data_IF_278010151499
#
_entry.id   IF_278010151499
#
_cell.length_a   1.000
_cell.length_b   1.000
_cell.length_c   1.000
_cell.angle_alpha   90.00
_cell.angle_beta   90.00
_cell.angle_gamma   90.00
#
_symmetry.space_group_name_H-M   'P 1'
#
loop_
_entity.id
_entity.type
_entity.pdbx_description
1 polymer ?
#
# COMPACT_ATOMS: atom_id res chain seq x y z
N UNK A 1 -29.28 11.16 15.33
CA UNK A 1 -28.03 11.07 15.66
C UNK A 1 -27.30 12.55 14.75
N UNK A 2 -26.47 13.45 15.21
CA UNK A 2 -25.59 14.28 15.06
C UNK A 2 -24.27 14.46 14.10
N UNK A 3 -24.30 15.15 13.05
CA UNK A 3 -22.90 15.25 12.11
C UNK A 3 -22.02 16.73 12.90
N UNK A 4 -20.75 16.02 13.00
CA UNK A 4 -19.89 17.69 13.83
C UNK A 4 -18.83 17.21 12.61
N UNK A 5 -18.55 18.50 12.10
CA UNK A 5 -17.22 18.94 11.54
C UNK A 5 -15.89 18.98 12.42
N UNK A 6 -14.58 18.27 11.87
CA UNK A 6 -13.65 18.11 13.25
C UNK A 6 -12.98 19.67 12.64
N UNK A 7 -13.20 20.26 13.76
CA UNK A 7 -12.37 21.53 13.38
C UNK A 7 -11.52 21.96 14.22
N UNK A 8 -11.08 21.44 15.40
CA UNK A 8 -10.18 21.09 16.74
C UNK A 8 -9.39 19.92 16.96
N UNK A 9 -8.47 20.02 17.72
CA UNK A 9 -7.50 18.77 18.28
C UNK A 9 -8.36 18.26 18.94
N UNK A 10 -9.15 18.40 19.39
CA UNK A 10 -10.30 17.52 20.59
C UNK A 10 -10.80 16.57 19.54
N UNK A 11 -11.68 17.26 18.42
CA UNK A 11 -12.30 16.55 17.66
C UNK A 11 -11.37 15.52 16.68
N UNK A 12 -9.97 15.75 16.20
CA UNK A 12 -9.38 15.37 15.76
C UNK A 12 -8.99 14.12 16.38
N UNK A 13 -8.50 14.18 17.66
CA UNK A 13 -8.46 12.85 18.36
C UNK A 13 -9.92 12.24 18.33
N UNK A 14 -10.61 12.51 18.66
CA UNK A 14 -12.10 11.55 18.76
C UNK A 14 -11.81 10.87 17.69
N UNK A 15 -12.02 12.14 16.36
CA UNK A 15 -12.14 11.36 15.09
C UNK A 15 -11.20 10.13 14.50
N UNK A 16 -9.85 10.26 15.38
CA UNK A 16 -8.94 8.83 15.02
C UNK A 16 -9.74 7.88 16.17
N UNK A 17 -9.73 7.99 17.19
CA UNK A 17 -10.08 7.04 18.13
C UNK A 17 -11.86 6.40 17.89
N UNK A 18 -12.61 7.06 17.18
CA UNK A 18 -14.03 5.96 16.40
C UNK A 18 -13.36 4.43 15.40
N UNK A 19 -11.93 4.69 14.72
CA UNK A 19 -11.88 3.69 14.31
C UNK A 19 -11.28 2.55 15.27
N UNK A 20 -10.78 3.30 16.53
CA UNK A 20 -10.08 2.50 17.23
C UNK A 20 -11.17 1.63 18.23
N UNK A 21 -12.24 2.20 18.50
CA UNK A 21 -13.38 1.82 19.29
C UNK A 21 -14.27 0.71 18.71
N UNK A 22 -14.39 0.79 17.34
CA UNK A 22 -15.31 0.12 16.46
C UNK A 22 -14.42 -1.35 16.45
N UNK A 23 -13.10 -1.24 15.70
CA UNK A 23 -12.17 -2.73 15.70
C UNK A 23 -11.37 -3.04 16.88
N UNK A 24 -11.55 -2.48 17.92
CA UNK A 24 -10.32 -2.89 19.03
C UNK A 24 -10.57 -4.67 19.73
N UNK A 25 -11.94 -5.13 19.70
CA UNK A 25 -12.16 -6.28 20.19
C UNK A 25 -11.82 -7.43 18.67
N UNK A 26 -11.26 -6.47 17.49
CA UNK A 26 -10.78 -8.10 16.38
C UNK A 26 -9.56 -8.42 16.21
N UNK A 27 -9.71 -9.37 16.65
CA UNK A 27 -8.08 -9.87 16.35
C UNK A 27 -7.01 -9.72 15.49
N UNK A 28 -7.81 -9.29 14.60
CA UNK A 28 -6.73 -8.97 13.36
C UNK A 28 -6.47 -7.54 13.50
N UNK A 29 -7.00 -6.66 13.84
CA UNK A 29 -6.80 -5.39 14.18
C UNK A 29 -5.63 -4.87 14.21
N UNK A 30 -4.71 -4.32 13.83
CA UNK A 30 -3.98 -3.50 14.58
C UNK A 30 -3.75 -2.01 14.38
N UNK A 31 -3.80 -1.21 15.20
CA UNK A 31 -4.03 0.66 15.33
C UNK A 31 -3.07 0.90 14.60
N UNK A 32 -3.04 1.86 13.81
CA UNK A 32 -2.04 2.35 13.15
C UNK A 32 -1.44 3.57 14.04
N UNK A 33 -0.29 3.87 13.48
CA UNK A 33 0.28 4.81 14.23
C UNK A 33 -0.67 6.38 13.85
N UNK A 34 -1.18 6.90 14.86
CA UNK A 34 -1.22 7.86 15.26
C UNK A 34 -1.15 9.08 14.68
N UNK A 35 0.15 9.52 14.41
CA UNK A 35 0.91 10.38 13.72
C UNK A 35 0.55 10.29 12.08
N UNK A 36 0.58 9.14 11.79
CA UNK A 36 0.50 9.14 10.26
C UNK A 36 -0.94 9.37 10.02
N UNK A 37 -1.70 9.37 10.58
CA UNK A 37 -3.30 9.98 10.34
C UNK A 37 -3.22 11.30 10.76
N UNK A 38 -2.77 11.96 11.34
CA UNK A 38 -2.44 13.44 11.78
C UNK A 38 -1.98 13.84 10.46
N UNK A 39 -0.87 13.35 10.01
CA UNK A 39 0.31 13.72 8.93
C UNK A 39 -0.59 14.03 7.83
N UNK A 40 -1.75 13.25 7.28
CA UNK A 40 -2.34 13.19 6.01
C UNK A 40 -3.44 14.60 6.24
N UNK A 41 -3.95 15.03 7.27
CA UNK A 41 -4.53 15.92 7.62
C UNK A 41 -3.74 17.67 8.11
N UNK A 42 -2.59 17.28 8.51
CA UNK A 42 -1.18 18.04 8.57
C UNK A 42 -1.50 19.18 7.52
N UNK A 43 -1.96 20.60 6.99
CA UNK A 43 -1.60 21.39 6.17
C UNK A 43 0.24 21.72 5.92
N UNK A 44 0.93 21.76 6.87
CA UNK A 44 2.27 22.37 6.96
C UNK A 44 3.41 20.10 6.24
N UNK A 45 3.06 18.97 6.40
CA UNK A 45 3.33 18.11 5.88
C UNK A 45 2.83 17.49 5.11
N UNK A 46 1.79 17.66 4.53
CA UNK A 46 0.86 16.98 3.49
C UNK A 46 1.03 17.74 2.15
N UNK A 47 2.09 17.45 1.62
CA UNK A 47 1.63 18.56 0.44
C UNK A 47 0.87 18.64 -0.59
N UNK A 48 -0.25 17.60 -0.61
CA UNK A 48 -1.64 17.15 -1.27
C UNK A 48 -1.95 18.49 -1.42
N UNK A 49 -2.34 19.24 0.19
CA UNK A 49 -2.36 20.57 0.54
C UNK A 49 -2.80 21.85 -0.82
N UNK A 50 -1.40 21.76 -1.92
CA UNK A 50 -0.94 22.94 -2.55
C UNK A 50 -2.19 22.81 -3.47
N UNK A 51 -2.25 21.33 -4.13
CA UNK A 51 -3.61 21.27 -4.86
C UNK A 51 -4.79 20.73 -5.05
N UNK A 52 -5.33 20.46 -3.38
CA UNK A 52 -6.24 20.01 -3.14
C UNK A 52 -7.09 20.53 -1.85
N UNK A 53 -8.09 20.06 -1.03
CA UNK A 53 -8.75 20.24 0.32
C UNK A 53 -8.90 19.35 0.88
N UNK A 54 -8.80 18.56 2.11
CA UNK A 54 -9.72 17.66 2.76
C UNK A 54 -10.72 18.32 3.84
N UNK A 55 -11.72 17.69 4.30
CA UNK A 55 -12.83 17.78 5.57
C UNK A 55 -13.00 16.56 6.00
N UNK A 56 -13.61 16.50 7.53
CA UNK A 56 -13.48 15.65 8.11
C UNK A 56 -14.71 15.43 8.96
N UNK A 57 -16.00 15.06 8.80
CA UNK A 57 -16.55 14.72 10.00
C UNK A 57 -16.56 13.63 11.28
N UNK A 58 -17.52 13.81 11.94
CA UNK A 58 -17.48 12.47 13.27
C UNK A 58 -19.38 12.45 13.60
N UNK A 59 -19.66 11.27 13.39
CA UNK A 59 -21.46 11.07 13.27
C UNK A 59 -21.19 10.79 14.60
N UNK A 60 -22.20 11.49 15.49
CA UNK A 60 -22.72 11.44 16.83
C UNK A 60 -23.98 10.42 16.79
N UNK A 61 -24.14 9.72 17.80
CA UNK A 61 -25.92 9.33 18.49
C UNK A 61 -26.45 10.38 19.40
N UNK A 62 -27.43 10.10 19.81
CA UNK A 62 -28.21 10.75 20.25
C UNK A 62 -27.80 11.12 21.77
N UNK A 63 -26.96 10.15 22.49
CA UNK A 63 -25.88 10.52 23.76
C UNK A 63 -24.82 11.08 23.44
N UNK A 64 -24.70 11.43 22.29
CA UNK A 64 -23.54 11.89 22.33
C UNK A 64 -22.16 11.31 21.63
N UNK A 65 -22.03 10.27 21.76
CA UNK A 65 -21.00 8.94 21.75
C UNK A 65 -20.62 8.87 19.81
N UNK A 66 -19.16 9.02 19.37
CA UNK A 66 -19.16 8.83 17.76
C UNK A 66 -19.51 7.22 17.79
N UNK A 67 -20.53 7.25 16.49
CA UNK A 67 -20.41 5.95 16.12
C UNK A 67 -20.04 5.60 14.83
N UNK A 68 -19.11 6.98 13.98
CA UNK A 68 -19.09 6.88 12.56
C UNK A 68 -17.97 7.90 12.37
N UNK A 69 -17.37 7.94 11.32
CA UNK A 69 -16.70 8.89 10.65
C UNK A 69 -16.34 8.91 9.52
N UNK A 70 -16.18 10.29 8.54
CA UNK A 70 -15.67 9.81 7.16
C UNK A 70 -14.39 11.54 6.94
N UNK A 71 -13.90 11.06 6.05
CA UNK A 71 -13.39 12.28 5.13
C UNK A 71 -13.77 12.60 3.71
N UNK A 72 -13.74 14.02 3.77
CA UNK A 72 -13.73 13.81 1.94
C UNK A 72 -12.66 15.17 1.26
N UNK A 73 -12.27 14.68 0.42
CA UNK A 73 -11.27 15.68 -0.31
C UNK A 73 -11.34 15.89 -1.61
N UNK A 74 -10.97 16.82 -2.09
CA UNK A 74 -10.44 17.26 -3.24
C UNK A 74 -9.15 17.15 -4.22
N UNK A 75 -8.78 16.96 -4.98
CA UNK A 75 -6.96 16.79 -5.74
C UNK A 75 -7.12 16.88 -7.02
N UNK A 76 -6.41 18.59 -7.23
CA UNK A 76 -6.50 18.50 -9.04
C UNK A 76 -5.34 17.92 -9.72
N UNK A 77 -5.03 16.88 -8.87
CA UNK A 77 -4.32 15.98 -9.36
C UNK A 77 -4.39 14.48 -9.46
N UNK A 78 -5.84 13.83 -8.60
CA UNK A 78 -5.79 12.83 -8.80
C UNK A 78 -6.64 12.97 -9.71
N UNK A 79 -6.56 11.99 -10.38
CA UNK A 79 -7.13 11.29 -12.32
C UNK A 79 -6.79 9.63 -11.98
N UNK A 80 -7.74 9.27 -12.55
CA UNK A 80 -7.73 7.89 -13.11
C UNK A 80 -7.67 8.17 -14.62
N UNK A 81 -7.07 6.87 -15.36
CA UNK A 81 -6.98 6.07 -16.97
C UNK A 81 -8.69 6.34 -17.07
N UNK A 82 -9.16 7.06 -17.91
CA UNK A 82 -10.41 6.91 -18.78
C UNK A 82 -11.78 7.69 -17.74
N UNK A 83 -11.23 8.43 -16.66
CA UNK A 83 -12.43 9.72 -16.04
C UNK A 83 -12.58 10.33 -17.06
N UNK A 84 -14.05 10.49 -17.29
CA UNK A 84 -14.72 11.45 -17.94
C UNK A 84 -15.63 12.19 -17.67
N UNK A 85 -15.44 12.51 -15.87
CA UNK A 85 -15.94 13.68 -14.82
C UNK A 85 -14.87 13.80 -13.83
N UNK A 86 -15.06 15.18 -13.19
CA UNK A 86 -14.36 15.94 -12.33
C UNK A 86 -14.81 14.87 -10.71
N UNK A 87 -13.83 13.89 -10.05
CA UNK A 87 -13.90 12.83 -9.11
C UNK A 87 -12.64 13.53 -8.10
N UNK A 88 -14.05 13.37 -6.86
CA UNK A 88 -13.69 13.81 -5.65
C UNK A 88 -12.85 12.47 -4.86
N UNK A 89 -12.69 12.23 -3.96
CA UNK A 89 -12.16 11.46 -2.99
C UNK A 89 -13.12 11.39 -1.45
N UNK A 90 -13.39 10.08 -0.96
CA UNK A 90 -13.65 10.00 0.36
C UNK A 90 -12.86 8.91 1.08
N UNK A 91 -12.60 8.86 2.22
CA UNK A 91 -12.10 7.91 2.95
C UNK A 91 -12.13 8.23 4.28
N UNK A 92 -11.10 7.16 5.33
CA UNK A 92 -11.52 7.22 6.32
C UNK A 92 -12.91 6.75 6.94
N UNK A 93 -13.31 6.47 6.90
CA UNK A 93 -14.79 6.28 6.68
C UNK A 93 -14.95 4.47 7.46
N UNK A 94 -15.31 4.94 8.57
CA UNK A 94 -16.01 3.98 9.86
C UNK A 94 -17.38 4.09 10.52
N UNK A 95 -17.99 3.26 10.69
CA UNK A 95 -19.29 3.26 11.06
C UNK A 95 -19.75 1.73 11.43
N UNK A 96 -20.89 2.31 12.41
CA UNK A 96 -21.59 0.96 13.22
C UNK A 96 -22.16 0.24 12.15
N UNK A 97 -22.75 -0.70 12.38
CA UNK A 97 -23.25 -1.60 10.86
C UNK A 97 -24.94 -0.86 11.14
N UNK A 98 -25.01 -0.03 10.80
CA UNK A 98 -26.47 0.66 10.20
C UNK A 98 -26.00 1.89 9.42
N UNK A 99 -27.15 0.92 8.12
CA UNK A 99 -27.47 2.00 6.88
C UNK A 99 -27.71 3.22 6.88
N UNK A 100 -28.26 3.79 7.69
CA UNK A 100 -28.87 5.41 7.82
C UNK A 100 -27.42 5.70 8.72
N UNK A 101 -26.98 5.31 9.36
CA UNK A 101 -25.80 6.37 10.21
C UNK A 101 -24.59 6.29 9.05
N UNK A 102 -24.47 5.60 7.85
CA UNK A 102 -23.74 5.09 6.76
C UNK A 102 -24.16 6.24 5.51
N UNK A 103 -25.17 6.21 5.82
CA UNK A 103 -26.10 7.70 4.78
C UNK A 103 -25.59 8.60 4.80
N UNK A 104 -25.95 9.03 6.22
CA UNK A 104 -25.53 10.44 6.71
C UNK A 104 -23.90 11.02 6.65
N UNK A 105 -23.32 9.61 6.76
CA UNK A 105 -21.85 10.26 6.56
C UNK A 105 -21.36 9.93 4.74
N UNK A 106 -22.12 9.74 3.86
CA UNK A 106 -21.90 9.89 2.50
C UNK A 106 -22.60 10.80 2.36
N UNK A 107 -23.72 10.97 2.50
CA UNK A 107 -24.40 12.08 1.98
C UNK A 107 -23.88 13.67 2.18
N UNK A 108 -22.99 13.80 3.85
CA UNK A 108 -22.23 14.86 3.97
C UNK A 108 -21.05 15.27 3.19
N UNK A 109 -20.07 13.97 3.13
CA UNK A 109 -19.20 14.43 2.13
C UNK A 109 -19.26 14.37 0.47
N UNK A 110 -20.89 13.86 -0.18
CA UNK A 110 -21.41 14.18 -1.24
C UNK A 110 -21.81 15.49 -1.37
N UNK A 111 -22.03 16.04 -0.50
CA UNK A 111 -22.40 17.45 -0.65
C UNK A 111 -21.73 18.02 -0.69
N UNK A 112 -20.62 18.14 0.58
CA UNK A 112 -19.28 18.89 0.02
C UNK A 112 -18.91 18.37 -0.94
N UNK A 113 -18.68 17.91 -1.56
CA UNK A 113 -18.10 17.15 -3.15
C UNK A 113 -18.46 18.01 -4.31
N UNK A 114 -19.99 18.11 -3.98
CA UNK A 114 -21.31 18.86 -4.89
C UNK A 114 -20.09 20.29 -4.75
N UNK A 115 -20.86 20.83 -3.70
CA UNK A 115 -20.22 22.59 -3.97
C UNK A 115 -18.70 22.68 -4.06
N UNK A 116 -17.86 21.53 -4.34
CA UNK A 116 -16.39 21.84 -4.53
C UNK A 116 -16.38 21.72 -6.20
N UNK A 117 -17.86 21.09 -6.63
CA UNK A 117 -17.51 21.13 -8.41
C UNK A 117 -17.56 19.55 -9.01
N UNK A 118 -17.49 18.32 -7.72
CA UNK A 118 -17.31 17.09 -8.05
C UNK A 118 -18.62 16.59 -8.78
N UNK A 119 -18.37 15.42 -9.24
CA UNK A 119 -19.85 14.93 -10.24
C UNK A 119 -19.61 13.13 -9.83
N UNK A 120 -18.68 13.18 -9.06
CA UNK A 120 -18.37 11.69 -8.69
C UNK A 120 -17.17 11.38 -6.95
N UNK A 121 -17.50 10.12 -6.88
CA UNK A 121 -16.55 10.39 -5.54
C UNK A 121 -16.13 9.20 -5.40
N UNK A 122 -14.96 8.73 -5.59
CA UNK A 122 -14.17 7.36 -5.44
C UNK A 122 -13.59 6.90 -4.01
N UNK A 123 -14.19 6.00 -3.70
CA UNK A 123 -13.73 5.54 -1.79
C UNK A 123 -13.50 4.58 -1.70
N UNK A 124 -12.94 3.79 -0.43
CA UNK A 124 -12.54 4.37 0.17
C UNK A 124 -11.06 4.52 -0.37
N UNK A 125 -10.50 6.48 -0.43
CA UNK A 125 -8.93 6.32 -0.61
C UNK A 125 -8.30 7.47 -0.16
N UNK A 126 -7.34 7.37 -0.14
CA UNK A 126 -6.20 8.69 0.95
C UNK A 126 -6.36 9.71 0.07
N UNK A 127 -6.31 10.99 1.19
CA UNK A 127 -5.74 12.52 0.92
C UNK A 127 -4.39 12.53 0.75
N UNK A 128 -3.77 11.93 -0.25
CA UNK A 128 -1.96 11.82 -0.50
C UNK A 128 -1.59 10.22 -1.57
N UNK A 129 -0.90 9.65 -0.84
CA UNK A 129 -0.29 8.18 -1.74
C UNK A 129 -1.16 7.42 -2.28
N UNK A 130 -1.19 6.61 -3.12
CA UNK A 130 -2.12 5.58 -3.36
C UNK A 130 -1.42 4.32 -2.57
N UNK A 131 -0.46 4.56 -2.05
CA UNK A 131 0.63 3.28 -1.25
C UNK A 131 0.03 2.79 0.12
N UNK A 132 -1.08 4.01 0.85
CA UNK A 132 -1.76 4.40 1.91
C UNK A 132 -3.12 4.67 1.70
N UNK A 133 -3.68 3.75 2.77
CA UNK A 133 -4.94 3.56 3.32
C UNK A 133 -6.52 3.95 2.44
N UNK A 134 -5.92 2.80 0.97
CA UNK A 134 -6.37 2.65 -0.02
C UNK A 134 -7.06 1.74 -0.63
N UNK A 135 -8.54 1.70 -0.99
CA UNK A 135 -9.60 0.61 -0.95
C UNK A 135 -10.26 0.09 0.41
N UNK A 136 -11.53 -0.24 0.45
CA UNK A 136 -12.40 -0.74 1.02
C UNK A 136 -11.42 -2.74 0.97
N UNK A 137 -11.37 -3.52 2.35
CA UNK A 137 -11.29 -4.64 2.32
C UNK A 137 -12.56 -5.60 2.31
N UNK A 138 -12.65 -6.37 1.24
CA UNK A 138 -13.56 -6.91 0.51
C UNK A 138 -13.29 -8.84 0.84
N UNK A 139 -11.95 -8.93 0.87
CA UNK A 139 -11.70 -10.45 1.02
C UNK A 139 -10.34 -10.39 2.04
N UNK A 140 -10.07 -11.08 2.72
CA UNK A 140 -9.12 -11.08 3.99
C UNK A 140 -9.06 -10.11 5.03
N UNK A 141 -10.30 -10.27 5.32
CA UNK A 141 -10.45 -9.71 7.20
C UNK A 141 -9.96 -10.11 7.92
N UNK A 142 -9.69 -11.63 7.93
CA UNK A 142 -8.87 -12.10 9.09
C UNK A 142 -7.53 -11.72 9.36
N UNK A 143 -6.82 -11.60 7.86
CA UNK A 143 -5.35 -11.37 7.77
C UNK A 143 -5.19 -9.94 8.73
N UNK A 144 -4.10 -9.58 9.45
CA UNK A 144 -3.63 -8.37 10.02
C UNK A 144 -3.12 -7.75 9.08
N UNK A 145 -3.66 -5.95 8.65
CA UNK A 145 -3.34 -4.84 8.06
C UNK A 145 -1.75 -5.20 7.89
N UNK A 146 -1.24 -5.08 6.86
CA UNK A 146 0.17 -4.13 6.37
C UNK A 146 0.05 -2.89 6.80
N UNK A 147 1.17 -2.13 6.74
CA UNK A 147 1.70 -1.06 7.08
C UNK A 147 0.80 0.00 6.61
N UNK A 148 0.12 1.18 6.60
CA UNK A 148 -0.99 2.14 6.49
C UNK A 148 -1.55 1.20 5.25
N UNK A 149 -2.68 0.12 5.72
CA UNK A 149 -3.54 -0.63 5.04
C UNK A 149 -5.05 -0.21 5.68
N UNK A 150 -6.25 -0.16 4.81
CA UNK A 150 -7.24 -0.15 5.47
C UNK A 150 -7.31 -1.43 6.36
N UNK A 151 -8.32 -1.18 7.21
CA UNK A 151 -8.97 -2.56 7.95
C UNK A 151 -10.11 -2.07 8.04
N UNK A 152 -11.14 -2.69 7.82
CA UNK A 152 -12.35 -2.66 8.21
C UNK A 152 -13.11 -4.17 8.08
N UNK A 153 -14.10 -4.13 9.14
CA UNK A 153 -15.58 -5.00 9.31
C UNK A 153 -16.00 -5.37 8.26
N UNK A 154 -16.72 -6.84 7.99
CA UNK A 154 -17.17 -7.23 6.71
C UNK A 154 -18.09 -6.70 5.67
N UNK A 155 -18.85 -5.80 6.85
CA UNK A 155 -20.44 -5.48 6.65
C UNK A 155 -20.26 -4.32 5.88
N UNK A 156 -19.17 -3.44 5.59
CA UNK A 156 -18.66 -2.30 5.39
C UNK A 156 -19.14 -2.44 3.55
N UNK A 157 -18.54 -3.42 3.03
CA UNK A 157 -19.37 -3.33 1.74
C UNK A 157 -20.97 -3.72 1.66
N UNK A 158 -21.53 -3.88 2.10
CA UNK A 158 -22.92 -3.91 1.91
C UNK A 158 -23.29 -2.58 2.33
N UNK A 159 -22.62 -1.73 3.51
CA UNK A 159 -22.97 -0.37 3.52
C UNK A 159 -22.60 0.45 1.93
N UNK A 160 -21.59 0.32 1.30
CA UNK A 160 -21.21 1.09 0.31
C UNK A 160 -22.06 0.58 -0.53
N UNK A 161 -22.64 -0.50 -0.71
CA UNK A 161 -23.33 -1.17 -2.21
C UNK A 161 -24.51 -0.82 -2.30
N UNK A 162 -25.25 -0.55 -1.14
CA UNK A 162 -26.78 -0.08 -0.69
C UNK A 162 -26.54 1.13 -0.68
N UNK A 163 -25.84 1.90 -0.12
CA UNK A 163 -25.59 3.37 -0.74
C UNK A 163 -26.03 3.98 -2.59
N UNK A 164 -24.95 3.02 -3.42
CA UNK A 164 -25.20 2.62 -4.55
C UNK A 164 -23.87 3.02 -5.28
N UNK A 165 -22.91 2.84 -4.57
CA UNK A 165 -21.64 2.53 -4.72
C UNK A 165 -21.32 1.67 -5.71
N UNK A 166 -20.40 1.49 -6.95
CA UNK A 166 -20.16 0.43 -7.50
C UNK A 166 -18.62 0.36 -7.61
N UNK A 167 -17.87 -0.98 -7.54
CA UNK A 167 -17.06 -1.58 -7.94
C UNK A 167 -15.78 -1.17 -8.96
N UNK A 168 -15.44 0.01 -8.74
CA UNK A 168 -14.41 0.87 -9.67
C UNK A 168 -13.23 -0.41 -10.12
N UNK A 169 -12.34 -0.74 -9.20
CA UNK A 169 -11.66 -1.11 -9.73
C UNK A 169 -11.37 -2.71 -8.05
N UNK A 170 -10.19 -3.33 -8.19
CA UNK A 170 -9.82 -4.36 -7.50
C UNK A 170 -8.23 -4.31 -7.21
N UNK A 171 -8.03 -4.47 -6.05
CA UNK A 171 -6.80 -3.74 -5.67
C UNK A 171 -6.30 -5.40 -5.05
N UNK A 172 -5.48 -6.68 -6.07
CA UNK A 172 -4.73 -7.39 -5.32
C UNK A 172 -4.08 -7.85 -4.88
N UNK A 173 -3.51 -8.46 -2.91
CA UNK A 173 -2.72 -8.50 -2.57
C UNK A 173 -2.21 -9.83 -2.52
N UNK A 174 -0.83 -10.14 -3.11
CA UNK A 174 -0.45 -11.56 -3.09
C UNK A 174 0.50 -12.37 -2.14
N UNK A 175 0.17 -13.34 -1.50
CA UNK A 175 0.86 -13.89 -0.61
C UNK A 175 1.50 -14.85 -0.82
N UNK A 176 3.18 -15.86 -0.32
CA UNK A 176 3.25 -17.40 -0.27
C UNK A 176 4.19 -17.40 0.76
N UNK A 177 4.26 -18.70 1.11
CA UNK A 177 5.51 -19.64 2.52
C UNK A 177 6.69 -18.74 1.99
N UNK A 178 7.67 -18.49 3.04
CA UNK A 178 8.52 -17.98 2.09
C UNK A 178 9.68 -19.26 2.27
N UNK A 179 9.50 -20.64 2.92
CA UNK A 179 9.28 -21.99 2.42
C UNK A 179 9.36 -22.75 0.93
N UNK A 180 8.56 -21.52 0.20
CA UNK A 180 8.13 -21.99 -1.11
C UNK A 180 8.81 -22.15 -2.13
N UNK A 181 9.20 -23.47 -2.94
CA UNK A 181 10.04 -22.86 -4.18
C UNK A 181 8.86 -21.90 -5.20
N UNK A 182 9.45 -21.52 -6.48
CA UNK A 182 9.21 -20.68 -7.14
C UNK A 182 8.91 -21.69 -8.02
N UNK A 183 7.97 -21.50 -9.30
CA UNK A 183 8.01 -22.18 -10.46
C UNK A 183 9.34 -22.47 -11.12
N UNK A 184 9.42 -23.43 -12.00
CA UNK A 184 10.66 -23.90 -12.32
C UNK A 184 11.34 -22.99 -13.29
N UNK A 185 10.47 -22.36 -14.08
CA UNK A 185 10.95 -21.11 -15.26
C UNK A 185 11.97 -20.22 -14.61
N UNK A 186 11.66 -19.98 -13.43
CA UNK A 186 12.57 -18.59 -12.72
C UNK A 186 13.79 -19.34 -12.68
N UNK A 187 14.23 -20.33 -11.88
CA UNK A 187 15.41 -21.40 -12.33
C UNK A 187 16.06 -21.44 -13.33
N UNK A 188 15.39 -21.63 -14.37
CA UNK A 188 15.89 -21.85 -15.88
C UNK A 188 16.35 -20.72 -16.24
N UNK A 189 15.62 -19.63 -16.25
CA UNK A 189 16.11 -17.99 -16.67
C UNK A 189 17.41 -17.30 -15.94
N UNK A 190 17.44 -17.99 -14.72
CA UNK A 190 18.49 -17.27 -13.71
C UNK A 190 19.35 -17.99 -14.12
N UNK A 191 19.78 -19.67 -14.76
CA UNK A 191 20.79 -20.32 -15.21
C UNK A 191 21.26 -19.37 -16.08
N UNK A 192 20.19 -19.25 -17.31
CA UNK A 192 20.73 -18.19 -18.55
C UNK A 192 21.44 -17.13 -18.29
N UNK A 193 20.89 -16.23 -17.32
CA UNK A 193 21.48 -15.07 -16.93
C UNK A 193 22.67 -15.06 -16.17
N UNK A 194 23.09 -16.06 -15.04
CA UNK A 194 24.12 -16.47 -15.03
C UNK A 194 25.41 -16.85 -15.40
N UNK A 195 25.10 -17.15 -16.60
CA UNK A 195 26.30 -17.83 -17.53
C UNK A 195 26.82 -16.20 -18.17
N UNK A 196 26.29 -14.81 -17.85
CA UNK A 196 26.67 -13.36 -18.92
C UNK A 196 27.28 -12.80 -17.65
N UNK A 197 28.84 -12.72 -17.57
CA UNK A 197 28.97 -12.40 -16.60
C UNK A 197 29.13 -10.88 -16.67
N UNK A 198 28.29 -10.30 -17.52
CA UNK A 198 27.65 -8.57 -17.24
C UNK A 198 26.62 -8.50 -16.39
N UNK A 199 25.92 -9.65 -16.46
CA UNK A 199 24.55 -9.60 -14.83
C UNK A 199 25.16 -9.74 -13.66
N UNK A 200 25.21 -9.01 -12.79
CA UNK A 200 25.28 -9.11 -11.50
C UNK A 200 23.96 -8.23 -10.41
N UNK A 201 23.90 -8.84 -9.53
CA UNK A 201 22.75 -8.94 -8.24
C UNK A 201 23.36 -8.85 -7.21
N UNK A 202 23.05 -7.52 -6.47
CA UNK A 202 23.25 -7.14 -4.81
C UNK A 202 22.06 -6.91 -3.90
N UNK A 203 22.12 -6.49 -2.63
CA UNK A 203 21.06 -5.86 -1.84
C UNK A 203 22.02 -4.35 -1.47
N UNK A 204 21.23 -3.75 -0.65
CA UNK A 204 21.23 -2.52 -0.34
C UNK A 204 21.91 -2.57 0.87
N UNK A 205 22.83 -1.47 1.01
CA UNK A 205 23.91 -1.37 2.07
C UNK A 205 23.74 -0.52 3.03
N UNK A 206 23.04 -0.31 3.73
CA UNK A 206 23.07 0.86 5.04
C UNK A 206 24.33 1.93 5.29
N UNK A 207 25.32 1.39 4.65
CA UNK A 207 26.68 2.08 5.03
C UNK A 207 27.05 2.85 3.20
N UNK A 208 25.89 2.56 2.67
CA UNK A 208 26.15 3.16 1.08
C UNK A 208 24.80 4.11 0.76
N UNK A 209 24.13 4.64 0.95
CA UNK A 209 23.05 4.73 0.84
C UNK A 209 22.55 5.92 -0.23
N UNK A 210 23.63 6.62 -0.22
CA UNK A 210 23.64 7.55 -1.53
C UNK A 210 23.79 6.45 -2.90
N UNK A 211 24.76 5.62 -3.21
CA UNK A 211 24.70 5.09 -3.61
C UNK A 211 23.90 4.25 -4.25
N UNK A 212 23.14 3.48 -3.46
CA UNK A 212 21.79 2.80 -3.89
C UNK A 212 20.40 3.66 -3.77
N UNK A 213 20.55 4.69 -3.56
CA UNK A 213 19.54 6.08 -3.54
C UNK A 213 19.31 6.59 -5.55
N UNK A 214 21.06 6.67 -5.66
CA UNK A 214 21.45 7.12 -6.91
C UNK A 214 20.64 5.78 -8.28
N UNK A 215 21.08 4.51 -7.82
CA UNK A 215 20.16 3.40 -8.54
C UNK A 215 18.90 3.16 -8.47
N UNK A 216 18.59 2.96 -7.57
CA UNK A 216 16.45 3.25 -7.52
C UNK A 216 16.64 4.20 -8.46
N UNK A 217 17.08 5.53 -8.65
CA UNK A 217 16.27 6.89 -8.83
C UNK A 217 16.49 6.70 -10.32
N UNK A 218 17.78 5.87 -10.78
CA UNK A 218 17.98 5.69 -12.48
C UNK A 218 16.78 4.47 -12.69
N UNK A 219 16.62 3.45 -11.86
CA UNK A 219 16.40 2.41 -12.58
C UNK A 219 14.88 2.57 -12.51
N UNK A 220 14.53 3.11 -11.41
CA UNK A 220 12.92 3.17 -11.20
C UNK A 220 12.57 4.66 -12.18
N UNK A 221 13.39 5.38 -12.80
CA UNK A 221 12.58 6.77 -13.57
C UNK A 221 13.25 5.74 -15.04
N UNK A 222 13.96 5.19 -15.01
CA UNK A 222 13.74 4.15 -16.59
C UNK A 222 12.63 3.50 -16.47
N UNK A 223 11.85 2.55 -15.87
CA UNK A 223 11.33 1.53 -15.56
C UNK A 223 9.69 2.52 -15.39
N UNK A 224 9.29 3.05 -15.14
CA UNK A 224 8.31 4.11 -14.57
C UNK A 224 7.81 5.78 -15.36
N UNK A 225 8.74 6.44 -15.89
CA UNK A 225 8.56 7.30 -16.04
C UNK A 225 8.82 7.39 -17.78
N UNK A 226 7.16 8.20 -17.62
CA UNK A 226 7.06 8.49 -19.29
C UNK A 226 5.47 7.68 -19.07
N UNK A 227 5.45 5.81 -17.90
CA UNK A 227 4.20 5.51 -18.48
C UNK A 227 3.25 6.27 -17.32
N UNK A 228 1.60 6.66 -17.95
CA UNK A 228 0.68 6.60 -17.64
C UNK A 228 0.68 8.43 -16.64
N UNK A 229 1.56 9.44 -17.07
CA UNK A 229 2.12 10.45 -16.16
C UNK A 229 3.00 10.63 -15.00
N UNK A 230 3.65 9.47 -14.16
CA UNK A 230 4.00 9.57 -13.29
C UNK A 230 5.63 10.26 -13.02
N UNK A 231 6.15 11.39 -12.27
CA UNK A 231 6.91 12.17 -12.49
C UNK A 231 8.09 11.63 -11.83
N UNK A 232 9.27 11.74 -12.30
CA UNK A 232 10.80 11.55 -12.38
C UNK A 232 11.03 11.91 -10.77
N UNK A 233 11.55 11.02 -10.07
CA UNK A 233 12.03 10.75 -8.98
C UNK A 233 13.28 11.82 -8.70
N UNK A 234 13.59 12.36 -7.76
CA UNK A 234 14.68 13.23 -7.84
C UNK A 234 15.56 12.17 -6.63
N UNK A 235 17.30 12.11 -6.83
CA UNK A 235 17.97 11.30 -6.14
C UNK A 235 17.63 11.52 -4.82
N UNK A 236 17.62 13.28 -4.01
CA UNK A 236 17.71 14.00 -3.14
C UNK A 236 16.83 12.91 -2.61
N UNK A 237 15.02 13.26 -2.83
CA UNK A 237 13.90 12.51 -2.05
C UNK A 237 14.31 10.91 -1.94
N UNK A 238 14.73 9.91 -2.63
CA UNK A 238 15.14 8.88 -2.24
C UNK A 238 15.59 8.37 -1.47
N UNK A 239 17.06 9.31 -1.58
CA UNK A 239 18.07 9.40 -0.16
C UNK A 239 17.46 9.57 1.21
N UNK A 240 16.67 10.70 1.52
CA UNK A 240 15.58 11.05 2.07
C UNK A 240 15.09 9.60 2.94
N UNK A 241 14.47 9.46 2.06
CA UNK A 241 13.32 8.54 1.87
C UNK A 241 13.96 7.36 2.65
N UNK A 242 15.23 6.98 1.95
CA UNK A 242 16.43 5.40 2.64
C UNK A 242 16.69 5.89 3.64
N UNK A 243 17.28 6.93 4.16
CA UNK A 243 17.61 7.55 5.54
C UNK A 243 16.38 7.64 6.44
N UNK A 244 15.35 7.72 6.17
CA UNK A 244 14.10 8.01 7.07
C UNK A 244 13.88 5.89 7.35
N UNK A 245 13.99 5.44 6.14
CA UNK A 245 13.79 3.65 6.51
C UNK A 245 14.41 3.34 7.15
N UNK A 246 16.01 3.77 7.62
CA UNK A 246 17.36 3.24 7.71
C UNK A 246 17.14 2.14 9.22
N UNK A 247 16.47 2.39 10.21
CA UNK A 247 15.98 2.02 11.38
C UNK A 247 15.15 0.97 11.48
N UNK A 248 14.24 0.27 10.13
CA UNK A 248 13.65 -0.58 9.70
C UNK A 248 13.81 -1.43 8.72
N UNK A 249 14.81 -0.85 8.32
CA UNK A 249 15.58 -1.66 6.50
C UNK A 249 16.12 -2.75 7.58
N UNK A 250 15.71 -4.25 6.44
CA UNK A 250 16.72 -4.97 6.52
C UNK A 250 17.02 -5.43 5.06
N UNK A 251 18.57 -4.94 4.85
CA UNK A 251 19.38 -4.57 3.62
C UNK A 251 19.15 -5.97 3.21
N UNK A 252 19.07 -7.26 3.26
CA UNK A 252 18.66 -8.41 2.24
C UNK A 252 17.55 -8.48 1.57
N UNK A 253 16.50 -7.95 1.94
CA UNK A 253 14.97 -7.82 1.63
C UNK A 253 15.06 -6.41 0.36
N UNK A 254 16.35 -6.04 -0.07
CA UNK A 254 16.07 -4.96 -0.69
C UNK A 254 17.34 -4.85 -1.64
N UNK A 255 16.07 -5.81 -3.33
CA UNK A 255 17.71 -5.70 -4.15
C UNK A 255 17.84 -5.05 -5.38
N UNK A 256 18.81 -5.35 -6.17
CA UNK A 256 19.50 -4.31 -7.30
C UNK A 256 20.07 -5.10 -8.21
N UNK A 257 19.53 -5.12 -9.51
CA UNK A 257 20.02 -5.77 -10.64
C UNK A 257 20.56 -5.28 -11.79
N UNK A 258 21.96 -5.23 -11.74
CA UNK A 258 23.01 -4.84 -12.65
C UNK A 258 23.35 -5.45 -14.33
N UNK A 259 23.43 -4.42 -15.24
CA UNK A 259 23.90 -4.98 -16.31
C UNK A 259 25.15 -4.07 -16.34
N UNK A 260 26.60 -4.72 -16.88
CA UNK A 260 27.50 -3.88 -17.35
C UNK A 260 27.61 -2.42 -16.04
N UNK A 261 27.60 -3.01 -15.17
CA UNK A 261 27.15 -1.64 -13.81
C UNK A 261 26.27 -1.05 -13.70
N UNK A 262 25.86 -0.83 -15.20
CA UNK A 262 24.05 -0.01 -14.75
C UNK A 262 22.75 -0.66 -14.32
N UNK A 263 22.38 0.14 -13.57
CA UNK A 263 21.20 -0.30 -12.40
C UNK A 263 20.15 -0.73 -13.50
N UNK A 264 19.72 -1.96 -13.98
CA UNK A 264 18.83 -2.70 -14.93
C UNK A 264 17.14 -2.95 -14.08
N UNK A 265 17.07 -3.52 -12.53
CA UNK A 265 16.29 -3.95 -11.74
C UNK A 265 16.33 -3.53 -10.71
N UNK A 266 15.09 -3.58 -10.02
CA UNK A 266 14.77 -3.47 -8.24
C UNK A 266 13.68 -3.90 -7.76
N UNK A 267 14.05 -4.37 -6.93
CA UNK A 267 12.97 -5.54 -6.00
C UNK A 267 13.35 -5.14 -4.62
N UNK A 268 12.24 -4.16 -3.97
CA UNK A 268 11.83 -3.28 -2.85
C UNK A 268 11.01 -4.32 -1.55
N UNK A 269 11.57 -4.56 -0.30
CA UNK A 269 11.10 -5.40 0.84
C UNK A 269 11.51 -4.35 1.87
N UNK A 270 10.22 -4.82 2.25
CA UNK A 270 10.68 -4.27 3.84
C UNK A 270 10.15 -5.47 4.95
N UNK A 271 10.98 -5.25 6.20
CA UNK A 271 10.07 -6.07 7.06
C UNK A 271 8.42 -5.59 7.34
N UNK A 272 7.35 -6.89 7.65
CA UNK A 272 5.98 -5.86 7.44
C UNK A 272 5.82 -5.13 9.52
N UNK A 273 6.27 -4.34 8.98
CA UNK A 273 6.60 -3.07 10.12
C UNK A 273 5.55 -3.03 11.16
N UNK A 274 3.92 -3.20 10.60
CA UNK A 274 2.68 -4.17 11.96
C UNK A 274 2.97 -4.79 12.55
N UNK A 275 3.63 -5.94 12.53
CA UNK A 275 4.46 -6.73 13.52
C UNK A 275 5.16 -6.16 14.40
N UNK A 276 5.61 -4.95 14.71
CA UNK A 276 6.49 -4.38 15.14
C UNK A 276 5.39 -3.38 15.74
N UNK A 277 4.91 -2.60 15.12
CA UNK A 277 3.64 -1.66 15.79
C UNK A 277 2.81 -1.65 16.45
N UNK A 278 2.46 -2.90 16.48
CA UNK A 278 0.90 -3.12 17.16
C UNK A 278 1.19 -3.48 18.72
N UNK A 279 2.44 -3.26 19.08
CA UNK A 279 2.91 -3.19 20.39
C UNK A 279 3.17 -1.70 21.14
N UNK A 280 2.97 -0.55 20.12
CA UNK A 280 2.91 0.59 19.98
C UNK A 280 1.91 0.88 20.15
N UNK A 281 0.73 0.32 20.15
CA UNK A 281 -1.09 0.68 20.18
C UNK A 281 -0.78 2.08 19.82
N UNK A 282 -0.61 2.71 18.77
CA UNK A 282 -0.91 3.48 17.98
C UNK A 282 0.59 5.11 18.40
N UNK A 283 0.95 4.85 19.55
CA UNK A 283 1.40 5.81 20.00
C UNK A 283 2.81 6.32 19.35
N UNK A 284 4.21 7.71 19.08
CA UNK A 284 5.25 7.19 18.30
C UNK A 284 5.79 8.72 19.31
N UNK A 285 5.71 8.68 20.41
CA UNK A 285 6.55 9.65 20.86
C UNK A 285 8.05 9.52 21.25
N UNK A 286 8.85 9.71 22.59
CA UNK A 286 9.92 9.57 22.81
C UNK A 286 10.02 7.86 23.69
N UNK A 287 8.95 7.86 23.93
CA UNK A 287 8.87 6.30 25.19
C UNK A 287 8.80 5.59 23.88
N UNK A 288 7.79 5.47 23.22
CA UNK A 288 7.53 4.34 22.00
C UNK A 288 8.56 3.92 21.42
N UNK A 289 9.61 5.40 21.12
CA UNK A 289 10.70 5.02 20.27
C UNK A 289 11.74 3.76 20.72
N UNK A 290 11.91 4.51 22.31
CA UNK A 290 12.29 3.13 22.82
C UNK A 290 11.64 1.80 22.85
N UNK A 291 10.97 1.71 23.55
CA UNK A 291 9.71 0.78 23.12
C UNK A 291 9.83 -0.35 22.14
N UNK A 292 9.74 0.46 20.68
CA UNK A 292 9.97 0.12 19.65
C UNK A 292 11.54 -0.46 19.30
N UNK A 293 12.29 -0.15 19.62
CA UNK A 293 13.57 -0.48 19.56
C UNK A 293 14.04 -1.57 20.26
N UNK A 294 13.27 -1.85 21.19
CA UNK A 294 12.93 -3.06 22.61
C UNK A 294 12.28 -3.87 21.48
N UNK A 295 11.28 -3.91 21.19
CA UNK A 295 10.76 -4.77 20.29
C UNK A 295 11.07 -5.79 19.57
N UNK A 296 11.46 -5.08 18.68
CA UNK A 296 12.50 -4.93 17.37
C UNK A 296 14.06 -6.10 17.47
N UNK A 297 14.53 -5.56 18.83
CA UNK A 297 15.34 -6.23 19.54
C UNK A 297 14.83 -7.45 19.97
N UNK A 298 13.71 -8.24 20.54
CA UNK A 298 13.19 -9.33 21.49
C UNK A 298 12.09 -9.86 20.47
N UNK A 299 11.56 -8.97 19.78
CA UNK A 299 10.47 -10.31 18.75
C UNK A 299 10.80 -9.80 17.66
N UNK A 300 11.39 -11.26 16.98
CA UNK A 300 11.24 -11.77 15.64
C UNK A 300 10.10 -11.46 14.59
N UNK A 301 10.63 -10.83 13.49
CA UNK A 301 9.45 -10.58 12.00
C UNK A 301 9.65 -11.82 11.55
N UNK A 302 8.69 -12.28 11.59
CA UNK A 302 8.21 -13.37 10.80
C UNK A 302 7.41 -13.14 8.85
N UNK A 303 7.40 -12.29 8.69
CA UNK A 303 6.77 -11.77 7.82
C UNK A 303 7.64 -10.36 6.82
N UNK A 304 7.38 -10.46 5.79
CA UNK A 304 8.06 -8.98 4.40
C UNK A 304 6.99 -8.71 3.71
N UNK A 305 7.20 -7.33 3.10
CA UNK A 305 6.05 -7.33 2.69
C UNK A 305 6.97 -6.59 0.92
N UNK A 306 6.45 -6.79 0.42
CA UNK A 306 6.91 -6.39 -1.29
C UNK A 306 6.25 -5.03 -1.61
N UNK A 307 6.86 -4.11 -1.58
CA UNK A 307 6.35 -2.57 -1.82
C UNK A 307 7.09 -1.92 -3.73
N UNK A 308 7.98 -2.56 -4.35
CA UNK A 308 8.37 -1.93 -5.62
C UNK A 308 9.25 -3.18 -6.38
N UNK A 309 8.59 -3.31 -7.59
CA UNK A 309 9.19 -4.56 -7.95
C UNK A 309 9.60 -4.11 -9.50
N UNK A 310 10.34 -3.70 -10.66
CA UNK A 310 10.08 -3.21 -11.76
C UNK A 310 11.83 -3.46 -12.09
N UNK A 311 11.67 -3.72 -13.55
CA UNK A 311 13.03 -3.60 -14.71
C UNK A 311 12.53 -2.98 -15.76
N UNK A 312 13.94 -2.27 -16.08
CA UNK A 312 13.81 -1.27 -17.06
C UNK A 312 13.56 -2.00 -18.59
N UNK A 313 12.83 -0.99 -19.31
CA UNK A 313 11.95 -1.83 -20.77
C UNK A 313 12.96 -2.31 -21.35
N UNK A 314 14.12 -1.81 -21.47
CA UNK A 314 15.18 -2.89 -22.67
C UNK A 314 15.88 -4.10 -21.96
N UNK A 315 15.37 -4.31 -20.57
CA UNK A 315 15.90 -5.70 -20.25
C UNK A 315 14.31 -6.71 -19.41
N UNK A 316 13.36 -6.26 -20.20
CA UNK A 316 11.95 -6.60 -19.49
C UNK A 316 11.89 -8.01 -21.10
N UNK A 317 11.32 -8.85 -20.02
CA UNK A 317 11.31 -10.50 -20.94
C UNK A 317 12.62 -11.18 -21.03
N UNK A 318 13.69 -10.63 -20.83
CA UNK A 318 15.38 -11.44 -20.83
C UNK A 318 15.23 -12.18 -19.43
N UNK A 319 14.44 -12.46 -18.69
CA UNK A 319 14.93 -13.21 -17.52
C UNK A 319 15.65 -12.50 -16.07
N UNK A 320 15.86 -10.86 -16.22
CA UNK A 320 15.98 -10.21 -15.09
C UNK A 320 15.01 -10.54 -14.13
N UNK A 321 13.73 -10.32 -14.22
CA UNK A 321 13.30 -10.46 -13.05
C UNK A 321 13.33 -11.96 -12.60
N UNK A 322 13.43 -12.75 -12.92
CA UNK A 322 13.93 -14.39 -12.54
C UNK A 322 15.32 -14.07 -11.98
N UNK A 323 16.09 -13.69 -12.97
CA UNK A 323 17.65 -13.10 -12.15
C UNK A 323 17.72 -12.56 -11.01
N UNK A 324 17.09 -11.28 -10.33
CA UNK A 324 17.09 -10.88 -9.41
C UNK A 324 15.92 -11.13 -8.04
N UNK A 325 15.00 -11.78 -8.74
CA UNK A 325 14.00 -12.76 -7.36
C UNK A 325 15.58 -14.38 -6.98
N UNK A 326 16.00 -15.14 -7.69
CA UNK A 326 16.80 -16.24 -7.60
C UNK A 326 17.38 -15.91 -6.64
N UNK A 327 18.67 -14.55 -6.98
CA UNK A 327 19.45 -14.17 -6.12
C UNK A 327 19.22 -13.82 -4.51
N UNK A 328 18.24 -12.94 -4.77
CA UNK A 328 17.22 -12.97 -3.34
C UNK A 328 17.15 -14.17 -2.55
N UNK A 329 16.66 -14.78 -3.34
CA UNK A 329 16.06 -16.38 -2.54
C UNK A 329 17.18 -16.86 -2.16
N UNK A 330 18.18 -16.83 -2.50
CA UNK A 330 19.73 -17.55 -2.17
C UNK A 330 20.14 -16.86 -1.09
N UNK A 331 19.23 -15.42 -0.12
CA UNK A 331 19.56 -14.58 0.97
C UNK A 331 18.55 -15.41 1.98
N UNK A 332 17.00 -14.77 1.11
CA UNK A 332 16.26 -14.36 2.21
C UNK A 332 15.96 -16.10 2.65
N UNK A 333 15.72 -17.44 1.17
CA UNK A 333 15.52 -18.45 1.73
C UNK A 333 16.54 -19.54 1.64
N UNK A 334 17.34 -18.85 1.89
CA UNK A 334 19.34 -19.63 1.76
C UNK A 334 19.13 -20.82 0.95
N UNK A 335 18.52 -20.54 -0.34
CA UNK A 335 18.10 -21.22 -1.52
C UNK A 335 19.39 -21.97 -1.74
N UNK A 336 19.73 -22.94 -2.07
CA UNK A 336 21.25 -23.38 -2.40
C UNK A 336 21.03 -24.27 -3.89
N UNK A 337 21.61 -24.66 -4.42
CA UNK A 337 21.65 -25.50 -5.83
C UNK A 337 22.81 -26.76 -5.68
N UNK A 338 22.52 -27.86 -5.49
CA UNK A 338 22.97 -28.76 -4.92
C UNK A 338 22.77 -30.16 -6.13
N UNK A 339 23.59 -30.80 -6.77
CA UNK A 339 23.50 -31.88 -7.97
C UNK A 339 22.59 -31.53 -9.19
N UNK A 340 22.23 -29.92 -9.61
CA UNK A 340 22.00 -29.46 -10.60
C UNK A 340 20.11 -28.96 -10.18
N UNK A 341 19.98 -29.26 -8.66
CA UNK A 341 18.27 -29.21 -7.83
C UNK A 341 18.79 -27.79 -7.52
N UNK A 342 17.42 -27.14 -7.00
CA UNK A 342 17.19 -26.11 -6.23
C UNK A 342 17.02 -26.81 -5.03
N UNK A 343 17.51 -26.13 -3.86
CA UNK A 343 16.81 -27.19 -2.27
C UNK A 343 16.91 -25.61 -1.60
N UNK A 344 15.66 -25.31 -0.36
CA UNK A 344 15.50 -24.59 0.09
C UNK A 344 16.20 -24.79 1.52
N UNK A 345 16.71 -24.05 1.98
CA UNK A 345 17.47 -23.82 3.59
C UNK A 345 16.10 -23.38 4.41
N UNK A 346 16.75 -22.95 5.53
CA UNK A 346 15.59 -22.19 6.99
C UNK A 346 15.82 -20.88 6.56
N UNK A 347 14.43 -19.96 5.52
CA UNK A 347 14.37 -19.20 5.48
C UNK A 347 14.23 -17.69 6.83
N UNK A 348 14.67 -16.49 6.22
CA UNK A 348 14.76 -15.49 7.30
C UNK A 348 13.40 -15.08 7.59
N UNK A 349 12.59 -15.72 6.95
CA UNK A 349 10.94 -15.28 7.35
C UNK A 349 10.14 -16.09 6.57
N UNK A 350 8.98 -16.58 7.20
CA UNK A 350 8.19 -16.90 7.41
C UNK A 350 6.93 -16.75 5.66
N UNK A 351 6.63 -15.77 5.67
CA UNK A 351 5.98 -15.32 5.41
C UNK A 351 6.12 -14.33 4.53
N UNK A 352 5.96 -14.01 2.98
CA UNK A 352 5.63 -12.59 2.07
C UNK A 352 4.58 -12.64 1.33
N UNK A 353 4.34 -11.39 1.85
CA UNK A 353 3.04 -10.14 0.90
C UNK A 353 3.07 -9.15 -0.09
N UNK A 354 2.76 -9.32 -1.03
CA UNK A 354 3.02 -8.22 -1.69
C UNK A 354 2.07 -7.12 -1.50
N UNK A 355 2.12 -6.05 -1.54
CA UNK A 355 1.52 -4.51 -1.50
C UNK A 355 0.64 -5.23 -2.99
N UNK A 356 -0.57 -4.03 -2.57
CA UNK A 356 -1.46 -4.48 -3.83
C UNK A 356 -1.42 -3.95 -5.16
N UNK A 357 -1.63 -5.17 -5.88
CA UNK A 357 -1.60 -4.86 -7.24
C UNK A 357 -2.89 -4.53 -8.06
N UNK A 358 -3.12 -3.98 -8.65
CA UNK A 358 -4.39 -3.17 -9.44
C UNK A 358 -4.91 -4.70 -10.68
N UNK A 359 -5.88 -5.08 -10.43
CA UNK A 359 -6.52 -5.66 -11.38
C UNK A 359 -6.25 -5.03 -13.04
N UNK A 360 -6.24 -3.95 -13.17
CA UNK A 360 -6.59 -3.36 -14.56
C UNK A 360 -4.55 -3.62 -15.30
N UNK A 361 -3.96 -4.11 -14.53
CA UNK A 361 -2.49 -4.09 -14.90
C UNK A 361 -2.20 -5.58 -14.61
N UNK A 362 -2.91 -6.51 -15.77
CA UNK A 362 -2.57 -7.66 -15.91
C UNK A 362 -1.57 -8.48 -15.73
N UNK A 363 -0.30 -7.35 -16.85
CA UNK A 363 1.18 -7.87 -16.44
C UNK A 363 1.38 -8.08 -15.32
N UNK A 364 1.30 -7.45 -13.94
CA UNK A 364 1.85 -7.54 -13.15
C UNK A 364 1.17 -8.59 -12.74
N UNK A 365 -0.33 -8.67 -12.58
CA UNK A 365 -0.82 -10.06 -12.16
C UNK A 365 -0.31 -11.32 -12.25
N UNK A 366 0.02 -11.41 -13.87
CA UNK A 366 0.76 -12.42 -14.04
C UNK A 366 1.78 -13.00 -13.76
N UNK A 367 2.95 -11.29 -13.35
CA UNK A 367 4.20 -12.15 -12.89
C UNK A 367 3.75 -12.56 -11.36
N UNK A 368 2.87 -12.05 -10.49
CA UNK A 368 2.91 -12.24 -9.38
C UNK A 368 2.53 -13.84 -9.16
N UNK A 369 1.04 -14.40 -9.77
CA UNK A 369 0.79 -15.72 -10.03
C UNK A 369 1.48 -16.55 -10.44
N UNK A 370 2.62 -16.22 -11.57
CA UNK A 370 3.59 -16.80 -11.83
C UNK A 370 4.14 -17.13 -11.21
N UNK A 371 4.66 -16.60 -9.90
CA UNK A 371 5.50 -16.58 -8.87
C UNK A 371 5.16 -18.11 -7.90
N UNK A 372 3.88 -18.69 -8.07
CA UNK A 372 3.51 -19.49 -7.69
C UNK A 372 2.52 -19.05 -6.05
N UNK A 373 2.02 -17.60 -5.81
CA UNK A 373 1.48 -17.13 -5.07
C UNK A 373 0.13 -16.82 -4.94
N UNK A 374 -0.82 -17.06 -4.03
CA UNK A 374 -1.96 -16.94 -3.94
C UNK A 374 -2.74 -15.36 -3.63
N UNK A 375 -3.52 -15.16 -3.98
CA UNK A 375 -4.73 -13.70 -3.83
C UNK A 375 -5.05 -13.63 -2.07
N UNK A 376 -4.51 -13.43 -1.53
CA UNK A 376 -4.45 -13.40 -0.01
C UNK A 376 -5.50 -12.27 0.89
N UNK A 377 -5.54 -10.96 -0.39
CA UNK A 377 -6.54 -10.74 0.05
C UNK A 377 -6.65 -9.32 -0.86
N UNK A 378 -7.96 -8.75 -1.17
CA UNK A 378 -8.87 -7.84 -2.24
C UNK A 378 -9.23 -6.22 -1.23
N UNK A 379 -8.74 -5.42 -1.53
CA UNK A 379 -9.42 -4.38 -1.85
C UNK A 379 -9.85 -3.71 -2.84
N UNK A 380 -11.16 -2.98 -2.88
CA UNK A 380 -11.98 -2.27 -3.64
C UNK A 380 -12.02 -0.87 -4.05
N UNK A 381 -11.78 -0.19 -4.56
CA UNK A 381 -11.82 1.15 -4.75
C UNK A 381 -13.67 1.19 -5.55
N UNK A 382 -14.21 1.64 -4.73
CA UNK A 382 -15.63 2.02 -5.40
C UNK A 382 -15.47 3.37 -5.71
N UNK A 383 -16.71 3.95 -6.57
CA UNK A 383 -17.57 4.75 -7.24
C UNK A 383 -18.61 5.26 -7.32
N UNK A 384 -18.85 6.50 -6.86
CA UNK A 384 -19.97 6.75 -6.84
C UNK A 384 -20.25 7.99 -7.98
N UNK A 385 -21.47 7.48 -8.75
CA UNK A 385 -21.54 8.78 -9.34
C UNK A 385 -22.60 9.67 -9.28
N UNK A 386 -22.56 11.14 -9.08
CA UNK A 386 -23.59 11.71 -8.45
C UNK A 386 -25.13 11.92 -9.49
N UNK A 387 -25.02 11.66 -10.62
CA UNK A 387 -25.70 11.59 -11.70
C UNK A 387 -25.80 10.48 -11.82
N UNK A 388 -27.29 9.64 -11.27
CA UNK A 388 -27.50 8.10 -11.28
C UNK A 388 -27.38 7.94 -13.19
N UNK A 389 -28.24 8.67 -13.75
CA UNK A 389 -28.81 8.25 -15.03
C UNK A 389 -27.44 7.95 -16.25
N UNK A 390 -26.07 8.31 -15.50
CA UNK A 390 -24.56 8.19 -16.36
C UNK A 390 -24.79 6.59 -16.10
N UNK A 391 -24.25 6.37 -17.58
CA UNK A 391 -23.62 4.88 -17.55
C UNK A 391 -22.38 5.19 -16.36
N UNK A 392 -22.31 3.92 -15.23
CA UNK A 392 -20.92 3.84 -14.79
C UNK A 392 -20.33 2.82 -15.58
N UNK A 393 -18.58 3.66 -15.76
CA UNK A 393 -17.44 2.41 -16.87
C UNK A 393 -16.26 2.10 -14.94
N UNK A 394 -15.80 0.75 -15.20
CA UNK A 394 -15.10 0.73 -14.73
C UNK A 394 -13.64 0.95 -15.08
N UNK A 395 -12.53 0.75 -14.39
CA UNK A 395 -11.26 1.34 -14.80
C UNK A 395 -10.83 0.73 -16.36
N UNK A 396 -10.30 1.46 -16.69
CA UNK A 396 -9.97 0.81 -18.16
C UNK A 396 -8.81 -0.47 -17.96
N UNK A 397 -8.86 -1.50 -18.45
CA UNK A 397 -7.22 -2.03 -18.27
C UNK A 397 -6.38 -1.48 -18.91
N UNK A 398 -4.99 -1.66 -18.57
CA UNK A 398 -3.72 -1.43 -19.09
C UNK A 398 -3.47 -2.22 -19.54
N UNK A 399 -2.91 -2.04 -20.98
CA UNK A 399 -2.40 -2.97 -21.96
C UNK A 399 -0.80 -2.61 -21.93
#
# INVERSE_FOLDING_TARGET
MQLVEVTNSNLAKEFLLVNVELNKNNPAYIRPLDKDIYEVFDKKKNKTFRSGEAIRWILKDDEGKAIGRIAAFTNKKYKNKGDDVPVGGIGFFDCINDQVAADMLFDVAKHWLIQKGMQAMDGPVNFGERDRWWGLVVKGHEIPPMYCMNFNPPYYEQLFENYGFKNYFNQICFSMKANSLVHQKFYTRHDECEKDPNYSATYIKKNQLEKFAADFTIAYNKAWAGHGGLKQLEERVVLKMFKSMKPVLDERLCWFAYYKNEPIGIWINLPDLNQWFKYLNGGFGLWHKLKFLWVKATKKNRKFTGLVFGIVPEFQGKGVDSYIIIEGAKVIQKLKKENGQYILGEPLYDDYEMQWIGEFNPKMVNVAEALGTYRSRILTTYRYLFDQTKEFKRHPVLH
#
